data_IF_385181047827
#
_entry.id   IF_385181047827
#
_cell.length_a   1.000
_cell.length_b   1.000
_cell.length_c   1.000
_cell.angle_alpha   90.00
_cell.angle_beta   90.00
_cell.angle_gamma   90.00
#
_symmetry.space_group_name_H-M   'P 1'
#
loop_
_entity.id
_entity.type
_entity.pdbx_description
1 polymer ?
#
# COMPACT_ATOMS: atom_id res chain seq x y z
N UNK A 1 44.83 -9.34 -92.95
CA UNK A 1 45.26 -9.19 -91.79
C UNK A 1 45.00 -8.13 -90.81
N UNK A 2 43.73 -8.05 -90.74
CA UNK A 2 43.23 -7.11 -89.94
C UNK A 2 43.11 -7.39 -88.43
N UNK A 3 43.32 -6.17 -87.65
CA UNK A 3 43.77 -6.38 -86.39
C UNK A 3 42.05 -5.82 -85.49
N UNK A 4 41.27 -7.05 -84.55
CA UNK A 4 40.15 -6.66 -83.78
C UNK A 4 40.38 -5.19 -82.40
N UNK A 5 40.58 -4.33 -82.16
CA UNK A 5 40.52 -4.06 -80.87
C UNK A 5 39.14 -4.14 -80.02
N UNK A 6 39.34 -4.71 -79.79
CA UNK A 6 37.67 -4.74 -78.65
C UNK A 6 37.88 -3.99 -77.15
N UNK A 7 37.26 -2.17 -77.52
CA UNK A 7 37.35 -1.61 -76.09
C UNK A 7 35.96 -1.97 -75.12
N UNK A 8 36.44 -2.22 -74.48
CA UNK A 8 35.83 -2.88 -73.07
C UNK A 8 35.28 -1.59 -72.22
N UNK A 9 34.59 -1.27 -71.67
CA UNK A 9 33.71 -0.04 -70.90
C UNK A 9 33.66 -0.96 -69.62
N UNK A 10 34.21 -0.78 -68.85
CA UNK A 10 33.63 -1.27 -67.07
C UNK A 10 33.01 -0.21 -66.52
N UNK A 11 31.48 -0.22 -66.24
CA UNK A 11 30.48 0.27 -65.67
C UNK A 11 31.40 0.11 -63.62
N UNK A 12 31.44 0.72 -63.40
CA UNK A 12 31.91 0.65 -62.06
C UNK A 12 31.06 1.58 -61.69
N UNK A 13 29.67 0.23 -60.66
CA UNK A 13 28.71 0.69 -59.77
C UNK A 13 29.45 0.66 -58.64
N UNK A 14 29.44 1.62 -58.21
CA UNK A 14 29.77 2.45 -56.29
C UNK A 14 28.34 1.86 -56.11
N UNK A 15 28.38 0.96 -54.99
CA UNK A 15 27.49 0.56 -53.96
C UNK A 15 28.00 1.18 -52.77
N UNK A 16 26.87 2.64 -52.57
CA UNK A 16 27.22 3.25 -51.38
C UNK A 16 26.33 2.59 -50.62
N UNK A 17 26.83 1.74 -49.26
CA UNK A 17 27.04 1.47 -47.90
C UNK A 17 26.00 2.65 -47.32
N UNK A 18 24.87 2.98 -47.47
CA UNK A 18 24.30 3.82 -46.23
C UNK A 18 24.78 2.94 -44.56
N UNK A 19 25.35 3.10 -43.99
CA UNK A 19 25.18 2.86 -42.43
C UNK A 19 24.02 3.41 -41.86
N UNK A 20 23.09 3.52 -41.74
CA UNK A 20 21.75 3.91 -40.94
C UNK A 20 22.27 3.35 -39.49
N UNK A 21 22.97 4.31 -39.06
CA UNK A 21 23.03 3.77 -37.14
C UNK A 21 22.06 4.10 -36.66
N UNK A 22 21.14 2.82 -36.72
CA UNK A 22 20.07 2.70 -36.15
C UNK A 22 20.45 3.20 -34.31
N UNK A 23 20.32 3.85 -33.97
CA UNK A 23 20.24 3.98 -32.30
C UNK A 23 19.78 3.39 -32.04
N UNK A 24 19.73 2.18 -31.22
CA UNK A 24 19.03 0.94 -30.51
C UNK A 24 18.59 1.93 -29.03
N UNK A 25 17.53 3.24 -29.43
CA UNK A 25 16.86 3.38 -28.17
C UNK A 25 16.68 2.55 -27.54
N UNK A 26 17.80 2.09 -26.44
CA UNK A 26 17.23 0.81 -25.45
C UNK A 26 15.90 1.15 -24.43
N UNK A 27 14.63 1.00 -25.10
CA UNK A 27 13.50 1.40 -23.88
C UNK A 27 14.25 0.53 -22.54
N UNK A 28 14.25 1.16 -21.66
CA UNK A 28 14.92 0.60 -19.97
C UNK A 28 13.25 0.08 -19.99
N UNK A 29 13.45 -1.30 -19.86
CA UNK A 29 12.28 -2.12 -19.09
C UNK A 29 13.36 -2.02 -17.93
N UNK A 30 12.55 -1.79 -16.39
CA UNK A 30 13.17 -1.83 -15.20
C UNK A 30 11.92 -2.78 -14.71
N UNK A 31 12.36 -4.11 -14.19
CA UNK A 31 11.11 -5.12 -13.67
C UNK A 31 12.09 -5.52 -12.16
N UNK A 32 10.99 -5.45 -11.38
CA UNK A 32 11.32 -5.74 -10.01
C UNK A 32 10.50 -6.08 -9.51
N UNK A 33 10.51 -6.49 -7.78
CA UNK A 33 9.90 -7.34 -6.59
C UNK A 33 9.67 -6.15 -5.73
N UNK A 34 9.30 -5.28 -5.11
CA UNK A 34 8.89 -4.94 -3.68
C UNK A 34 8.42 -5.75 -2.81
N UNK A 35 9.05 -6.06 -1.62
CA UNK A 35 8.23 -6.87 -0.56
C UNK A 35 8.25 -6.25 0.56
N UNK A 36 6.76 -5.87 1.02
CA UNK A 36 6.30 -5.41 2.00
C UNK A 36 5.58 -6.16 2.75
N UNK A 37 5.72 -5.98 3.84
CA UNK A 37 5.51 -7.59 5.18
C UNK A 37 5.45 -8.52 4.71
N UNK A 38 5.98 -9.31 3.79
CA UNK A 38 5.65 -10.61 3.17
C UNK A 38 5.08 -10.82 1.93
N UNK A 39 4.43 -10.02 1.37
CA UNK A 39 3.54 -9.54 0.17
C UNK A 39 4.95 -9.14 -0.80
N UNK A 40 4.98 -9.92 -1.95
CA UNK A 40 5.58 -9.46 -3.08
C UNK A 40 4.82 -8.53 -4.04
N UNK A 41 5.15 -7.29 -4.28
CA UNK A 41 4.40 -6.39 -5.76
C UNK A 41 5.63 -6.41 -6.58
N UNK A 42 5.02 -7.17 -7.47
CA UNK A 42 6.06 -7.33 -8.58
C UNK A 42 5.68 -6.18 -10.14
N UNK A 43 6.46 -5.59 -10.63
CA UNK A 43 6.06 -4.54 -11.50
C UNK A 43 6.97 -4.53 -13.06
N UNK A 44 6.76 -4.41 -13.76
CA UNK A 44 7.57 -4.42 -14.86
C UNK A 44 7.19 -2.97 -15.88
N UNK A 45 8.05 -1.72 -16.12
CA UNK A 45 7.92 -0.43 -16.32
C UNK A 45 8.88 -0.08 -17.70
N UNK A 46 8.15 0.49 -18.58
CA UNK A 46 9.09 0.50 -19.92
C UNK A 46 9.48 2.17 -19.75
N UNK A 47 10.07 2.72 -20.02
CA UNK A 47 10.53 4.31 -20.06
C UNK A 47 10.43 5.21 -19.04
N UNK A 48 10.90 4.83 -17.98
CA UNK A 48 11.13 4.95 -16.51
C UNK A 48 11.85 4.17 -15.77
N UNK A 49 12.10 4.40 -14.29
CA UNK A 49 12.55 3.83 -13.69
C UNK A 49 11.89 3.88 -12.33
N UNK A 50 11.49 3.28 -11.86
CA UNK A 50 10.51 2.78 -10.07
C UNK A 50 11.73 3.50 -9.29
N UNK A 51 11.29 4.12 -8.07
CA UNK A 51 12.77 4.68 -6.93
C UNK A 51 11.80 3.87 -5.86
N UNK A 52 10.70 3.89 -5.73
CA UNK A 52 10.07 3.43 -4.34
C UNK A 52 8.10 3.07 -4.91
N UNK A 53 7.86 2.08 -3.88
CA UNK A 53 6.69 1.89 -3.84
C UNK A 53 6.41 1.70 -2.27
N UNK A 54 5.29 2.25 -1.93
CA UNK A 54 5.09 2.29 -0.19
C UNK A 54 3.79 2.01 -0.62
N UNK A 55 2.81 1.30 0.90
CA UNK A 55 1.78 1.40 1.02
C UNK A 55 1.13 2.60 2.08
N UNK A 56 0.42 2.96 1.94
CA UNK A 56 -0.61 3.96 2.65
C UNK A 56 -1.85 3.42 3.23
N UNK A 57 -1.79 1.97 4.10
CA UNK A 57 -3.01 1.70 4.66
C UNK A 57 -4.06 2.97 5.68
N UNK A 58 -4.01 3.99 5.81
CA UNK A 58 -4.80 4.90 6.55
C UNK A 58 -5.67 5.80 5.21
N UNK A 59 -5.03 5.44 3.79
CA UNK A 59 -5.83 6.18 2.66
C UNK A 59 -5.80 4.82 1.61
N UNK A 60 -5.95 3.76 2.17
CA UNK A 60 -6.36 2.64 0.93
C UNK A 60 -5.38 2.51 -0.38
N UNK A 61 -3.89 3.11 -0.11
CA UNK A 61 -3.31 3.57 -1.19
C UNK A 61 -1.98 3.12 -1.59
N UNK A 62 -1.62 2.40 -2.53
CA UNK A 62 -0.13 2.18 -3.21
C UNK A 62 0.41 3.36 -3.61
N UNK A 63 1.56 3.84 -3.59
CA UNK A 63 1.96 5.18 -4.04
C UNK A 63 3.48 4.73 -4.36
N UNK A 64 3.82 4.61 -6.28
CA UNK A 64 4.92 4.49 -6.70
C UNK A 64 5.47 5.94 -7.08
N UNK A 65 6.83 5.93 -6.80
CA UNK A 65 7.50 7.03 -7.38
C UNK A 65 8.83 6.80 -8.39
N UNK A 66 9.02 7.65 -8.84
CA UNK A 66 9.60 7.31 -10.38
C UNK A 66 9.80 8.18 -11.39
N UNK A 67 11.45 7.92 -12.03
CA UNK A 67 11.87 8.95 -12.83
C UNK A 67 11.85 8.47 -14.15
N UNK A 68 10.58 9.27 -15.20
CA UNK A 68 10.60 9.10 -16.00
C UNK A 68 11.70 9.24 -17.59
N UNK A 69 11.90 9.26 -18.68
CA UNK A 69 12.51 9.27 -19.47
C UNK A 69 11.30 9.57 -20.79
N UNK A 70 10.87 9.17 -20.72
CA UNK A 70 9.24 9.05 -22.31
C UNK A 70 8.08 8.84 -21.33
N UNK A 71 6.83 8.67 -22.55
CA UNK A 71 5.26 8.14 -22.58
C UNK A 71 6.02 6.24 -22.07
N UNK A 72 5.01 5.59 -21.53
CA UNK A 72 5.12 4.71 -21.27
C UNK A 72 4.01 4.11 -20.41
N UNK A 73 4.25 2.98 -19.84
CA UNK A 73 4.05 1.79 -19.11
C UNK A 73 4.11 0.82 -17.94
N UNK A 74 3.40 0.93 -16.67
CA UNK A 74 3.46 0.34 -15.31
C UNK A 74 2.78 -0.75 -15.37
N UNK A 75 3.14 -2.02 -15.54
CA UNK A 75 2.86 -3.13 -15.18
C UNK A 75 2.82 -3.74 -13.57
N UNK A 76 1.70 -3.87 -13.42
CA UNK A 76 2.34 -4.01 -11.31
C UNK A 76 0.96 -5.15 -11.15
N UNK A 77 1.63 -6.09 -10.67
CA UNK A 77 1.08 -7.08 -9.65
C UNK A 77 1.08 -6.69 -8.32
N UNK A 78 -0.10 -6.94 -7.76
CA UNK A 78 -0.57 -6.63 -6.40
C UNK A 78 -1.26 -7.65 -5.21
N UNK A 79 -1.03 -8.12 -4.77
CA UNK A 79 -1.67 -9.12 -3.61
C UNK A 79 -2.79 -8.53 -3.21
N UNK A 80 -3.64 -9.05 -3.45
CA UNK A 80 -4.99 -8.83 -2.68
C UNK A 80 -4.89 -8.22 -1.26
N UNK A 81 -4.08 -9.24 -0.65
CA UNK A 81 -4.05 -9.22 0.93
C UNK A 81 -3.31 -8.06 1.11
N UNK A 82 -2.57 -7.47 0.40
CA UNK A 82 -1.65 -5.94 0.59
C UNK A 82 -2.75 -4.73 -0.28
N UNK A 83 -3.47 -4.58 -0.99
CA UNK A 83 -4.41 -3.56 -1.76
C UNK A 83 -5.18 -4.28 -2.53
N UNK A 84 -6.48 -4.40 -2.33
CA UNK A 84 -8.05 -4.52 -3.15
C UNK A 84 -9.05 -3.71 -3.19
N UNK A 85 -9.48 -3.99 -4.47
CA UNK A 85 -11.15 -2.86 -4.67
C UNK A 85 -11.89 -4.10 -4.58
N UNK A 86 -12.87 -3.88 -3.89
CA UNK A 86 -14.08 -4.74 -3.37
C UNK A 86 -15.51 -4.00 -3.11
N UNK A 87 -16.35 -4.17 -3.85
CA UNK A 87 -17.81 -3.82 -3.20
C UNK A 87 -18.34 -5.18 -3.17
N UNK A 88 -18.80 -5.44 -1.95
CA UNK A 88 -19.43 -6.57 -1.40
C UNK A 88 -18.62 -7.46 -1.42
N UNK A 89 -18.98 -8.52 -2.43
CA UNK A 89 -18.47 -9.93 -2.81
C UNK A 89 -17.97 -10.00 -3.92
N UNK A 90 -17.96 -8.70 -4.67
CA UNK A 90 -17.54 -8.65 -6.16
C UNK A 90 -16.23 -8.01 -6.30
N UNK A 91 -15.33 -8.07 -7.47
CA UNK A 91 -14.41 -7.06 -7.44
C UNK A 91 -14.94 -5.68 -8.11
N UNK A 92 -14.30 -4.66 -7.49
CA UNK A 92 -14.42 -3.12 -7.82
C UNK A 92 -13.62 -2.35 -8.69
N UNK A 93 -13.36 -1.16 -9.25
CA UNK A 93 -12.16 -0.67 -9.64
C UNK A 93 -11.54 -0.25 -9.05
N UNK A 94 -10.12 -0.02 -8.71
CA UNK A 94 -9.38 0.60 -7.73
C UNK A 94 -9.43 2.31 -9.08
N UNK A 95 -9.24 3.59 -8.31
CA UNK A 95 -8.94 4.35 -8.34
C UNK A 95 -7.87 5.10 -8.78
N UNK A 96 -6.93 5.53 -9.84
CA UNK A 96 -5.85 5.67 -10.09
C UNK A 96 -5.27 7.39 -10.82
N UNK A 97 -4.40 8.11 -9.68
CA UNK A 97 -4.15 8.85 -10.33
C UNK A 97 -2.66 8.49 -10.59
N UNK A 98 -2.75 9.43 -11.67
CA UNK A 98 -1.15 10.10 -12.23
C UNK A 98 -0.85 11.66 -12.27
N UNK A 99 0.34 11.77 -11.54
CA UNK A 99 1.17 13.59 -11.03
C UNK A 99 -0.29 14.05 -10.49
N UNK A 100 -1.49 13.55 -9.50
CA UNK A 100 -2.51 13.85 -8.66
C UNK A 100 -3.18 13.71 -10.39
N UNK A 101 -3.83 13.53 -11.19
CA UNK A 101 -4.88 13.75 -12.25
C UNK A 101 -5.50 11.58 -12.38
N UNK A 102 -6.74 11.81 -12.51
CA UNK A 102 -7.40 10.50 -13.02
C UNK A 102 -7.25 9.85 -14.60
N UNK A 103 -6.34 8.57 -14.07
CA UNK A 103 -6.19 7.86 -15.23
C UNK A 103 -6.66 6.28 -15.41
N UNK A 104 -7.10 5.94 -16.51
CA UNK A 104 -7.69 4.84 -16.80
C UNK A 104 -6.45 4.10 -17.44
N UNK A 105 -6.89 2.58 -16.54
CA UNK A 105 -6.19 1.18 -16.82
C UNK A 105 -7.05 0.40 -17.37
N UNK A 106 -5.53 -0.72 -17.62
CA UNK A 106 -6.07 -2.63 -18.00
C UNK A 106 -6.09 -3.37 -17.01
N UNK A 107 -6.60 -3.74 -16.58
CA UNK A 107 -6.63 -5.42 -15.88
C UNK A 107 -6.90 -7.06 -16.60
N UNK A 108 -5.86 -7.19 -16.86
CA UNK A 108 -5.14 -8.52 -17.39
C UNK A 108 -4.87 -9.53 -17.27
N UNK A 109 -4.25 -9.86 -15.47
CA UNK A 109 -4.22 -11.23 -15.18
C UNK A 109 -4.46 -10.81 -12.92
N UNK A 110 -5.96 -11.15 -13.08
CA UNK A 110 -6.57 -10.99 -11.96
C UNK A 110 -6.95 -12.71 -11.73
N UNK A 111 -6.25 -13.17 -10.47
CA UNK A 111 -6.95 -14.13 -9.70
C UNK A 111 -7.17 -13.75 -8.53
N UNK A 112 -7.38 -15.54 -7.79
CA UNK A 112 -8.40 -14.85 -6.27
C UNK A 112 -7.27 -14.28 -5.30
N UNK A 113 -5.95 -14.28 -5.01
CA UNK A 113 -4.47 -14.12 -4.60
C UNK A 113 -4.03 -12.36 -5.31
N UNK A 114 -4.18 -11.81 -6.20
CA UNK A 114 -3.31 -11.12 -6.51
C UNK A 114 -4.49 -10.23 -8.03
N UNK A 115 -4.15 -8.85 -8.09
CA UNK A 115 -4.78 -7.75 -9.42
C UNK A 115 -3.44 -7.54 -9.90
N UNK A 116 -3.86 -7.48 -11.43
CA UNK A 116 -2.49 -6.88 -12.81
C UNK A 116 -2.97 -6.00 -13.08
N UNK A 117 -2.00 -4.60 -13.04
CA UNK A 117 -2.50 -3.87 -13.50
C UNK A 117 -1.85 -3.10 -14.47
N UNK A 118 -2.09 -2.47 -15.51
CA UNK A 118 -1.29 -1.65 -16.65
C UNK A 118 -2.02 -0.25 -16.75
N UNK A 119 -1.17 0.72 -16.02
CA UNK A 119 -1.37 1.53 -15.97
C UNK A 119 -0.14 2.71 -17.41
N UNK A 120 -1.20 3.57 -17.58
CA UNK A 120 -0.02 4.42 -18.84
C UNK A 120 0.26 5.33 -18.11
N UNK A 121 1.51 6.22 -18.23
CA UNK A 121 2.15 7.88 -17.86
C UNK A 121 2.67 8.50 -18.92
N UNK A 122 2.89 9.49 -18.77
CA UNK A 122 3.28 10.13 -19.56
C UNK A 122 4.88 10.99 -19.19
N UNK A 123 5.58 11.38 -19.86
CA UNK A 123 6.85 12.31 -19.84
C UNK A 123 7.05 13.02 -18.59
N UNK A 124 7.36 13.24 -17.60
CA UNK A 124 7.31 14.17 -16.75
C UNK A 124 6.08 13.79 -15.46
N UNK A 125 5.64 12.89 -15.71
CA UNK A 125 5.27 12.49 -14.20
C UNK A 125 5.75 11.36 -13.37
N UNK A 126 5.36 11.50 -12.03
CA UNK A 126 6.47 11.09 -10.68
C UNK A 126 5.92 10.58 -9.70
N UNK A 127 4.49 10.60 -10.22
CA UNK A 127 3.72 9.74 -9.05
C UNK A 127 2.64 8.99 -9.47
N UNK A 128 2.38 8.09 -9.20
CA UNK A 128 1.63 6.40 -9.32
C UNK A 128 0.55 6.13 -8.16
N UNK A 129 -0.46 7.17 -8.10
CA UNK A 129 -0.94 6.31 -6.65
C UNK A 129 -2.71 5.27 -6.96
N UNK A 130 -2.54 4.11 -6.66
CA UNK A 130 -3.13 3.25 -6.68
C UNK A 130 -4.77 3.35 -5.49
N UNK A 131 -5.30 3.61 -5.85
CA UNK A 131 -6.29 3.59 -4.32
C UNK A 131 -7.33 2.68 -4.43
N UNK A 132 -7.28 1.88 -3.38
CA UNK A 132 -8.32 0.55 -3.32
C UNK A 132 -9.49 0.66 -2.29
N UNK A 133 -10.60 -0.39 -1.80
CA UNK A 133 -11.23 -0.06 -0.64
C UNK A 133 -10.90 -1.00 0.03
N UNK A 134 -9.59 -1.32 0.34
CA UNK A 134 -9.28 -2.54 1.95
C UNK A 134 -7.20 -2.00 1.12
N UNK A 135 -6.43 -1.89 2.32
CA UNK A 135 -5.35 -2.34 2.51
C UNK A 135 -4.77 -2.91 3.39
N UNK A 136 -3.91 -3.84 3.24
CA UNK A 136 -3.24 -4.57 4.62
C UNK A 136 -2.79 -3.73 6.12
N UNK A 137 -3.37 -3.27 6.65
CA UNK A 137 -2.54 -2.73 7.91
C UNK A 137 -2.19 -3.63 8.78
N UNK A 138 -0.74 -3.59 8.69
CA UNK A 138 -0.15 -4.44 9.79
C UNK A 138 -0.35 -4.07 11.08
N UNK A 139 -0.64 -2.83 11.67
CA UNK A 139 -1.34 -2.04 13.36
C UNK A 139 -2.59 -2.99 13.55
N UNK A 140 -3.40 -3.40 12.49
CA UNK A 140 -4.66 -4.15 12.18
C UNK A 140 -4.57 -5.70 12.78
N UNK A 141 -3.20 -6.35 12.82
CA UNK A 141 -3.37 -7.97 13.12
C UNK A 141 -4.76 -8.48 13.35
N UNK A 142 -5.56 -9.36 11.85
CA UNK A 142 -6.25 -10.38 12.24
C UNK A 142 -6.06 -11.02 12.95
N UNK A 143 -5.53 -10.89 14.53
CA UNK A 143 -5.56 -11.89 15.38
C UNK A 143 -6.96 -10.95 15.57
N UNK A 144 -8.06 -12.31 15.32
CA UNK A 144 -9.39 -11.88 16.20
C UNK A 144 -9.10 -11.56 17.41
N UNK A 145 -9.19 -10.31 17.99
CA UNK A 145 -8.67 -9.36 19.31
C UNK A 145 -10.30 -10.01 20.14
N UNK A 146 -9.74 -11.96 20.77
CA UNK A 146 -11.22 -11.77 21.89
C UNK A 146 -10.53 -11.47 23.40
N UNK A 147 -10.87 -10.21 23.25
CA UNK A 147 -10.94 -9.40 25.06
C UNK A 147 -11.77 -10.40 25.48
N UNK A 148 -11.83 -11.28 26.98
CA UNK A 148 -12.67 -11.83 27.52
C UNK A 148 -13.23 -11.19 27.73
N UNK A 149 -14.78 -11.97 27.98
CA UNK A 149 -16.02 -11.18 28.12
C UNK A 149 -16.24 -10.40 29.78
N UNK A 150 -15.24 -11.05 30.80
CA UNK A 150 -15.36 -10.43 32.01
C UNK A 150 -14.27 -9.01 31.99
N UNK A 151 -13.74 -8.92 31.13
CA UNK A 151 -13.17 -7.31 30.70
C UNK A 151 -13.90 -6.17 30.76
N UNK A 152 -15.27 -6.61 30.02
CA UNK A 152 -16.23 -5.91 29.66
C UNK A 152 -16.80 -5.15 30.69
N UNK A 153 -16.94 -5.76 32.12
CA UNK A 153 -17.11 -5.33 33.08
C UNK A 153 -16.56 -3.99 33.72
N UNK A 154 -15.64 -4.06 33.45
CA UNK A 154 -14.50 -2.93 33.65
C UNK A 154 -14.83 -1.72 33.34
N UNK A 155 -14.76 -2.04 32.21
CA UNK A 155 -15.12 -0.62 30.74
C UNK A 155 -16.62 0.04 31.36
N UNK A 156 -17.26 -0.82 31.58
CA UNK A 156 -18.68 -0.82 32.04
C UNK A 156 -18.59 0.02 33.43
N UNK A 157 -18.02 -0.09 34.39
CA UNK A 157 -17.50 0.50 35.68
C UNK A 157 -17.18 1.75 35.42
N UNK A 158 -16.04 1.75 34.43
CA UNK A 158 -15.07 2.92 34.16
C UNK A 158 -16.28 3.97 33.38
N UNK A 159 -17.33 3.55 32.41
CA UNK A 159 -18.10 4.84 31.53
C UNK A 159 -18.86 5.10 32.64
N UNK A 160 -19.51 4.54 33.44
CA UNK A 160 -20.42 4.47 34.60
C UNK A 160 -19.76 5.90 36.12
N UNK A 161 -18.43 5.89 35.70
CA UNK A 161 -17.91 6.55 36.84
C UNK A 161 -17.56 5.75 38.29
N UNK A 162 -17.61 4.61 38.39
CA UNK A 162 -17.38 3.44 39.30
C UNK A 162 -16.17 3.15 39.77
N UNK A 163 -15.72 3.38 38.52
CA UNK A 163 -14.12 3.68 39.13
C UNK A 163 -13.34 4.55 38.17
N UNK A 164 -11.80 5.00 38.84
CA UNK A 164 -11.15 6.02 38.55
C UNK A 164 -10.54 6.43 37.28
N UNK A 165 -10.33 7.02 36.32
CA UNK A 165 -9.39 6.90 35.06
C UNK A 165 -8.29 5.70 35.37
N UNK A 166 -7.05 6.11 36.77
CA UNK A 166 -5.83 5.42 36.74
C UNK A 166 -6.61 4.24 37.39
N UNK A 167 -7.13 3.73 37.52
CA UNK A 167 -8.08 2.43 38.38
C UNK A 167 -8.13 1.34 36.86
N UNK A 168 -8.78 2.36 36.04
CA UNK A 168 -9.07 1.21 34.86
C UNK A 168 -7.86 1.28 33.87
N UNK A 169 -7.14 2.63 33.50
CA UNK A 169 -5.32 2.42 32.99
C UNK A 169 -4.86 1.74 33.84
N UNK A 170 -4.30 2.13 34.97
CA UNK A 170 -3.84 0.40 35.31
C UNK A 170 -4.40 -0.83 35.06
N UNK A 171 -5.41 -1.07 34.85
CA UNK A 171 -6.36 -2.41 34.52
C UNK A 171 -6.19 -2.51 33.42
N UNK A 172 -6.15 -1.61 32.21
CA UNK A 172 -5.43 -2.41 30.64
C UNK A 172 -4.12 -2.39 31.06
N UNK A 173 -3.49 -2.09 31.49
CA UNK A 173 -1.61 -2.42 31.84
C UNK A 173 -1.17 -3.62 31.93
N UNK A 174 -2.04 -4.03 33.27
CA UNK A 174 -2.24 -5.15 33.53
C UNK A 174 -2.38 -6.12 32.72
N UNK A 175 -3.85 -6.34 32.00
CA UNK A 175 -4.25 -7.07 30.53
C UNK A 175 -2.97 -6.88 29.99
N UNK A 176 -2.68 -6.10 29.44
CA UNK A 176 -1.70 -6.21 28.13
C UNK A 176 -0.62 -7.12 28.95
N UNK A 177 0.28 -6.79 29.69
CA UNK A 177 1.72 -7.25 30.58
C UNK A 177 1.31 -8.74 30.56
N UNK A 178 -0.52 -9.20 30.87
CA UNK A 178 -0.26 -10.67 31.21
C UNK A 178 -0.51 -11.41 29.62
N UNK A 179 -0.80 -10.54 28.43
CA UNK A 179 -0.92 -11.46 27.65
C UNK A 179 -2.52 -11.86 27.34
N UNK A 180 -3.23 -10.84 28.55
CA UNK A 180 -4.94 -11.15 27.82
C UNK A 180 -5.67 -10.49 27.43
N UNK A 181 -5.05 -9.16 26.69
CA UNK A 181 -4.90 -8.26 25.65
C UNK A 181 -4.17 -8.21 25.07
N UNK A 182 -4.58 -8.17 23.74
CA UNK A 182 -3.50 -8.02 22.48
C UNK A 182 -3.88 -6.99 22.53
N UNK A 183 -2.79 -5.75 21.98
CA UNK A 183 -3.15 -4.75 21.29
C UNK A 183 -1.69 -4.94 20.18
N UNK A 184 -2.84 -4.43 18.81
CA UNK A 184 -1.68 -4.21 18.11
C UNK A 184 -0.44 -3.27 18.05
N UNK A 185 0.85 -4.01 16.99
CA UNK A 185 2.00 -3.25 17.42
C UNK A 185 1.39 -1.74 16.99
N UNK A 186 1.94 -0.73 18.21
CA UNK A 186 1.61 0.45 19.08
C UNK A 186 2.94 1.22 19.71
N UNK A 187 3.11 2.03 18.52
CA UNK A 187 4.52 2.55 19.36
C UNK A 187 4.14 3.63 20.66
N UNK A 188 4.91 3.34 22.06
CA UNK A 188 4.27 4.01 23.18
C UNK A 188 4.92 5.56 23.02
N UNK A 189 4.39 6.75 23.20
CA UNK A 189 4.51 8.20 22.90
C UNK A 189 5.49 8.28 24.88
N UNK A 190 5.68 9.57 24.34
CA UNK A 190 6.44 9.96 25.77
C UNK A 190 5.24 10.22 26.64
N UNK A 191 5.57 9.89 27.88
CA UNK A 191 4.42 10.41 29.04
C UNK A 191 4.20 11.56 29.00
N UNK A 192 2.61 11.55 28.87
CA UNK A 192 1.89 13.19 29.01
C UNK A 192 1.41 13.08 30.30
N UNK A 193 0.97 14.05 31.44
CA UNK A 193 -0.13 14.64 31.71
C UNK A 193 -1.42 14.95 31.28
N UNK A 194 -1.64 13.92 30.34
CA UNK A 194 -2.98 14.21 29.60
C UNK A 194 -4.27 13.31 29.86
N UNK A 195 -5.33 13.87 30.01
CA UNK A 195 -6.38 13.45 30.87
C UNK A 195 -6.86 12.83 29.70
N UNK A 196 -8.26 11.44 30.43
CA UNK A 196 -8.22 10.96 29.62
C UNK A 196 -9.60 11.40 28.21
N UNK A 197 -9.72 11.72 26.79
CA UNK A 197 -10.71 11.84 26.27
C UNK A 197 -11.78 11.67 26.02
N UNK A 198 -12.75 12.12 26.71
CA UNK A 198 -14.04 11.30 26.81
C UNK A 198 -14.97 10.44 25.79
N UNK A 199 -14.23 10.69 24.34
CA UNK A 199 -14.98 9.57 23.47
C UNK A 199 -14.22 8.15 24.05
N UNK A 200 -13.09 8.05 24.62
CA UNK A 200 -12.72 7.30 25.11
C UNK A 200 -13.81 6.37 25.98
N UNK A 201 -13.84 7.31 26.71
CA UNK A 201 -14.94 6.67 27.78
C UNK A 201 -16.66 6.16 27.20
N UNK A 202 -17.06 7.32 26.37
CA UNK A 202 -17.80 6.69 25.71
C UNK A 202 -18.09 5.18 24.75
N UNK A 203 -16.91 5.23 24.16
CA UNK A 203 -16.69 3.99 23.55
C UNK A 203 -16.65 2.80 24.24
N UNK A 204 -15.69 2.72 25.74
CA UNK A 204 -15.79 1.85 26.76
C UNK A 204 -17.48 1.55 27.30
N UNK A 205 -18.51 2.45 27.31
CA UNK A 205 -19.54 2.09 27.70
C UNK A 205 -20.10 1.36 26.48
N UNK A 206 -19.99 1.96 25.50
CA UNK A 206 -20.78 1.12 23.98
C UNK A 206 -19.96 -0.49 24.30
N UNK A 207 -18.86 -1.01 24.48
CA UNK A 207 -18.21 -1.77 24.29
C UNK A 207 -18.33 -2.78 25.17
N UNK A 208 -18.87 -2.07 26.60
CA UNK A 208 -19.56 -3.12 27.66
C UNK A 208 -20.84 -3.54 27.58
N UNK A 209 -21.66 -2.87 26.45
CA UNK A 209 -22.96 -3.11 26.27
C UNK A 209 -22.78 -4.14 25.12
N UNK A 210 -22.16 -4.45 24.45
CA UNK A 210 -21.62 -5.20 23.61
C UNK A 210 -22.14 -4.30 21.94
N UNK A 211 -22.32 -2.83 21.96
CA UNK A 211 -22.75 -1.80 20.64
C UNK A 211 -21.50 -1.50 20.02
N UNK A 212 -20.30 -2.02 20.13
CA UNK A 212 -19.31 -2.06 19.45
C UNK A 212 -18.01 -3.30 19.60
N UNK A 213 -17.56 -3.99 18.54
CA UNK A 213 -16.83 -5.18 18.86
C UNK A 213 -15.55 -4.62 19.80
N UNK A 214 -14.66 -5.59 19.56
CA UNK A 214 -13.32 -5.87 20.79
C UNK A 214 -12.36 -4.91 19.73
N UNK A 215 -12.54 -4.62 18.12
CA UNK A 215 -11.26 -4.03 17.79
C UNK A 215 -11.27 -2.14 17.80
N UNK A 216 -12.77 -2.12 17.72
CA UNK A 216 -13.40 -0.17 17.67
C UNK A 216 -13.10 -0.07 19.25
N UNK A 217 -13.10 -1.01 20.41
CA UNK A 217 -12.50 -0.69 21.78
C UNK A 217 -10.83 -0.40 21.67
N UNK A 218 -10.41 -1.61 21.49
CA UNK A 218 -8.84 -1.58 20.77
C UNK A 218 -8.22 -0.35 20.37
N UNK A 219 -8.70 0.35 19.22
CA UNK A 219 -8.67 1.44 18.65
C UNK A 219 -8.16 2.60 19.55
N UNK A 220 -9.48 2.67 20.43
CA UNK A 220 -9.45 3.79 21.38
C UNK A 220 -7.87 3.38 22.52
N UNK A 221 -7.41 2.20 22.46
CA UNK A 221 -6.69 1.65 23.81
C UNK A 221 -5.25 1.95 23.14
N UNK A 222 -5.05 1.95 21.50
CA UNK A 222 -3.97 2.23 20.58
C UNK A 222 -3.56 3.64 21.01
N UNK A 223 -4.55 4.62 20.93
CA UNK A 223 -4.83 5.84 20.75
C UNK A 223 -3.93 6.27 22.06
N UNK A 224 -4.61 5.95 23.52
CA UNK A 224 -3.62 6.21 24.72
C UNK A 224 -2.61 5.74 25.19
N UNK A 225 -2.02 4.23 24.40
CA UNK A 225 -0.56 4.09 24.16
C UNK A 225 0.18 5.19 22.93
N UNK A 226 0.05 5.25 22.38
CA UNK A 226 0.44 6.23 21.08
C UNK A 226 0.75 7.76 21.63
N UNK A 227 -0.28 8.47 22.53
CA UNK A 227 -0.08 9.51 22.94
C UNK A 227 0.12 9.73 24.53
N UNK A 228 1.14 8.38 24.82
CA UNK A 228 1.18 8.36 26.59
C UNK A 228 0.59 8.82 27.66
N UNK A 229 -0.51 7.99 27.39
CA UNK A 229 -1.46 7.98 28.49
C UNK A 229 -1.43 7.08 29.09
N UNK A 230 -1.63 5.51 28.22
CA UNK A 230 -1.18 4.07 28.69
C UNK A 230 0.43 3.89 28.55
N UNK A 231 1.07 3.45 29.50
CA UNK A 231 2.40 2.83 29.32
C UNK A 231 2.76 1.14 29.48
N UNK A 232 3.09 0.41 28.11
CA UNK A 232 3.07 -0.78 28.06
C UNK A 232 4.84 -1.37 27.93
#
# INVERSE_FOLDING_TARGET
>A
MMKNNNFLFMFSFIFSLILISSSIQYSLADTGVVSMDSHDVKYDINNAKIESIFLDPDFFELIITMTTQDDGTVEITIPRDLLDAKFELSDDMFFILVDGFETDYVESESDSNSRTLMIPFFSGDSVIEIIGTHALNQFISNTEIKIPDWVKNNAGWWSTDLIEDTEFVSGIQYLIKEGIITIPQTQSGQSTHQDIPSWIKNNAGWWADGLIEDTEFVSGIQYLITNGIIHV
#
